data_IF_847048646108
#
_entry.id   IF_847048646108
#
_cell.length_a   1.000
_cell.length_b   1.000
_cell.length_c   1.000
_cell.angle_alpha   90.00
_cell.angle_beta   90.00
_cell.angle_gamma   90.00
#
_symmetry.space_group_name_H-M   'P 1'
#
loop_
_entity.id
_entity.type
_entity.pdbx_description
1 polymer ?
#
# COMPACT_ATOMS: atom_id res chain seq x y z
N UNK A 1 4.36 -17.05 16.56
CA UNK A 1 3.50 -16.05 15.84
C UNK A 1 4.31 -14.78 15.90
N UNK A 2 4.30 -14.33 14.87
CA UNK A 2 5.24 -13.22 14.37
C UNK A 2 4.08 -12.06 14.06
N UNK A 3 3.50 -11.44 14.66
CA UNK A 3 2.46 -10.16 14.89
C UNK A 3 2.60 -8.99 14.43
N UNK A 4 3.95 -8.57 13.73
CA UNK A 4 4.40 -6.98 13.14
C UNK A 4 4.30 -7.10 11.85
N UNK A 5 2.93 -6.36 11.37
CA UNK A 5 2.31 -6.26 10.25
C UNK A 5 2.44 -5.09 9.42
N UNK A 6 2.94 -4.78 8.19
CA UNK A 6 2.39 -3.96 7.85
C UNK A 6 1.46 -3.77 6.49
N UNK A 7 0.44 -2.95 7.02
CA UNK A 7 -0.55 -3.35 5.96
C UNK A 7 -0.80 -2.08 5.25
N UNK A 8 -1.08 -2.08 4.00
CA UNK A 8 -0.92 -0.99 2.70
C UNK A 8 -2.33 -1.57 2.69
N UNK A 9 -3.32 -0.19 2.68
CA UNK A 9 -5.04 0.04 2.55
C UNK A 9 -4.77 0.94 0.96
N UNK A 10 -5.38 -0.02 -0.01
CA UNK A 10 -5.94 -0.18 -1.09
C UNK A 10 -7.03 0.25 -1.73
N UNK A 11 -8.05 1.19 -2.29
CA UNK A 11 -9.23 0.64 -3.31
C UNK A 11 -9.36 -0.76 -4.14
N UNK A 12 -10.50 -1.05 -4.00
CA UNK A 12 -11.07 -2.08 -5.04
C UNK A 12 -10.70 -1.66 -6.10
N UNK A 13 -10.92 -0.02 -6.80
CA UNK A 13 -10.61 0.05 -8.30
C UNK A 13 -8.87 0.38 -8.42
N UNK A 14 -8.07 -0.18 -7.81
CA UNK A 14 -6.49 0.07 -8.24
C UNK A 14 -6.38 -0.92 -9.41
N UNK A 15 -5.78 -0.89 -9.98
CA UNK A 15 -5.08 -2.10 -10.53
C UNK A 15 -3.77 -1.95 -10.60
N UNK A 16 -3.24 -1.87 -9.91
CA UNK A 16 -1.48 -2.19 -9.28
C UNK A 16 -1.89 -1.86 -7.70
N UNK A 17 -1.85 -2.94 -7.05
CA UNK A 17 -1.50 -2.56 -5.48
C UNK A 17 -0.26 -1.78 -4.99
N UNK A 18 0.60 -2.23 -5.81
CA UNK A 18 2.12 -1.83 -5.59
C UNK A 18 2.54 -0.39 -6.04
N UNK A 19 1.69 0.02 -6.65
CA UNK A 19 1.81 1.24 -7.16
C UNK A 19 1.43 2.63 -6.28
N UNK A 20 0.02 1.79 -6.34
CA UNK A 20 -0.65 2.97 -5.22
C UNK A 20 -2.09 2.79 -4.14
N UNK A 21 -1.01 3.26 -2.77
CA UNK A 21 -1.90 3.17 -1.48
C UNK A 21 -2.62 4.13 -1.04
N UNK A 22 -3.24 4.43 -0.62
CA UNK A 22 -4.19 5.29 -0.08
C UNK A 22 -3.55 5.81 1.88
N UNK A 23 -3.68 4.95 2.60
CA UNK A 23 -2.92 4.64 3.39
C UNK A 23 -2.29 3.34 4.06
N UNK A 24 -1.50 4.00 5.20
CA UNK A 24 -0.18 2.74 5.96
C UNK A 24 -0.46 2.69 7.25
N UNK A 25 -0.33 1.37 7.46
CA UNK A 25 -0.61 1.12 8.81
C UNK A 25 0.50 0.25 9.60
N UNK A 26 0.89 0.16 10.84
CA UNK A 26 1.61 -0.65 11.25
C UNK A 26 1.11 -1.65 12.61
N UNK A 27 0.34 -2.57 12.14
CA UNK A 27 0.13 -3.51 13.44
C UNK A 27 1.35 -4.02 14.51
N UNK A 28 1.01 -4.50 15.36
CA UNK A 28 1.90 -5.02 16.30
C UNK A 28 2.85 -4.65 16.86
N UNK A 29 3.50 -5.20 17.77
CA UNK A 29 5.12 -4.44 18.66
C UNK A 29 6.13 -4.77 17.64
N UNK A 30 6.54 -3.52 16.98
CA UNK A 30 8.05 -3.54 16.44
C UNK A 30 8.71 -3.81 17.40
N UNK A 31 9.25 -3.90 18.73
CA UNK A 31 10.40 -5.00 19.43
C UNK A 31 10.23 -6.03 19.28
N UNK A 32 8.94 -7.22 18.92
CA UNK A 32 9.06 -8.34 19.23
C UNK A 32 8.86 -8.99 17.93
N UNK A 33 9.39 -8.06 16.66
CA UNK A 33 9.59 -8.11 15.11
C UNK A 33 10.09 -9.71 15.04
N UNK A 34 9.38 -10.66 14.45
CA UNK A 34 10.33 -11.94 13.83
C UNK A 34 11.58 -11.19 12.79
N UNK A 35 12.70 -12.44 12.70
CA UNK A 35 13.88 -11.67 11.87
C UNK A 35 13.28 -11.30 10.14
N UNK A 36 12.42 -11.75 9.62
CA UNK A 36 11.82 -11.97 8.24
C UNK A 36 10.35 -10.49 8.40
N UNK A 37 10.20 -9.80 9.60
CA UNK A 37 9.33 -8.66 9.52
C UNK A 37 10.37 -7.02 9.31
N UNK A 38 9.38 -6.89 8.66
CA UNK A 38 7.51 -6.53 8.71
C UNK A 38 6.99 -7.26 7.79
N UNK A 39 5.88 -8.09 7.81
CA UNK A 39 5.19 -9.06 7.37
C UNK A 39 4.06 -8.05 6.56
N UNK A 40 4.33 -7.82 4.95
CA UNK A 40 3.79 -6.92 4.12
C UNK A 40 1.80 -7.76 3.98
N UNK A 41 1.06 -6.90 3.78
CA UNK A 41 -0.47 -7.07 3.82
C UNK A 41 -1.19 -5.84 3.12
N UNK A 42 -1.71 -6.51 1.93
CA UNK A 42 -3.02 -5.31 1.48
C UNK A 42 -4.32 -5.68 2.02
N UNK A 43 -4.70 -4.71 1.98
CA UNK A 43 -5.77 -4.51 2.64
C UNK A 43 -7.00 -3.97 1.76
N UNK A 44 -7.77 -4.30 1.01
CA UNK A 44 -8.55 -3.76 -0.05
C UNK A 44 -10.01 -3.58 0.81
N UNK A 45 -10.28 -1.93 0.10
CA UNK A 45 -11.60 -1.11 0.64
C UNK A 45 -12.19 -0.95 -0.43
N UNK A 46 -13.41 -0.74 -0.39
CA UNK A 46 -14.19 -0.50 -1.57
C UNK A 46 -14.55 1.18 -1.18
N UNK A 47 -14.05 1.23 -2.90
CA UNK A 47 -13.99 2.76 -3.29
C UNK A 47 -13.04 3.13 -4.17
N UNK A 48 -12.77 4.28 -5.10
CA UNK A 48 -12.24 4.72 -6.09
C UNK A 48 -11.64 5.42 -5.80
N UNK A 49 -10.07 4.98 -6.17
CA UNK A 49 -8.78 6.07 -6.52
C UNK A 49 -8.46 6.57 -7.04
N UNK A 50 -8.90 8.00 -6.95
CA UNK A 50 -8.84 8.95 -7.27
C UNK A 50 -7.47 9.49 -8.79
N UNK A 51 -6.43 8.67 -7.85
CA UNK A 51 -5.35 8.52 -8.61
C UNK A 51 -5.15 7.63 -9.44
N UNK A 52 -5.66 6.16 -9.68
CA UNK A 52 -5.98 5.44 -11.01
C UNK A 52 -7.00 6.12 -11.75
N UNK A 53 -7.88 6.81 -11.31
CA UNK A 53 -9.01 7.41 -11.95
C UNK A 53 -8.39 8.40 -12.92
N UNK A 54 -7.45 9.24 -12.72
CA UNK A 54 -6.49 10.18 -13.45
C UNK A 54 -5.85 9.92 -14.00
N UNK A 55 -4.83 8.95 -13.53
CA UNK A 55 -3.83 8.18 -14.10
C UNK A 55 -3.89 7.03 -15.22
N UNK A 56 -5.80 6.63 -15.55
CA UNK A 56 -5.55 6.06 -16.59
C UNK A 56 -5.27 7.22 -17.85
N UNK A 57 -5.63 8.22 -17.93
CA UNK A 57 -4.94 8.96 -19.18
C UNK A 57 -3.61 10.00 -19.49
N UNK A 58 -2.89 9.49 -18.74
CA UNK A 58 -1.67 9.80 -18.56
C UNK A 58 -0.45 8.68 -18.35
N UNK A 59 0.21 8.17 -19.26
CA UNK A 59 1.76 7.34 -19.55
C UNK A 59 2.57 7.77 -18.10
N UNK A 60 2.52 8.42 -17.31
CA UNK A 60 3.42 8.87 -16.10
C UNK A 60 2.72 8.26 -15.21
N UNK A 61 2.30 6.96 -14.78
CA UNK A 61 1.81 6.72 -13.66
C UNK A 61 3.56 6.15 -12.84
N UNK A 62 4.72 5.81 -13.91
CA UNK A 62 5.66 5.73 -13.07
C UNK A 62 6.62 6.72 -12.59
N UNK A 63 6.17 8.08 -12.64
CA UNK A 63 6.63 9.26 -11.96
C UNK A 63 6.67 9.69 -10.55
N UNK A 64 5.95 8.78 -9.74
CA UNK A 64 5.72 9.50 -8.28
C UNK A 64 7.00 8.19 -7.75
N UNK A 65 7.89 7.54 -8.09
CA UNK A 65 9.07 6.79 -7.28
C UNK A 65 9.08 8.66 -6.38
N UNK A 66 9.88 8.23 -5.17
CA UNK A 66 10.55 8.89 -4.36
C UNK A 66 11.32 9.93 -4.90
N UNK A 67 10.51 11.34 -4.36
CA UNK A 67 11.43 12.31 -3.95
C UNK A 67 11.15 12.98 -2.74
N UNK A 68 12.37 12.91 -2.06
CA UNK A 68 13.00 13.91 -0.88
C UNK A 68 12.89 13.00 0.27
#
# INVERSE_FOLDING_TARGET
MCKYTKNYYIYTSCVDPGAHYFALSYDGNADERCPRAPHERYIVVEGVCLLCNSCQSLRSCRAWTWGG
#
